data_IF_986382054674
#
_entry.id   IF_986382054674
#
_cell.length_a   1.000
_cell.length_b   1.000
_cell.length_c   1.000
_cell.angle_alpha   90.00
_cell.angle_beta   90.00
_cell.angle_gamma   90.00
#
_symmetry.space_group_name_H-M   'P 1'
#
loop_
_entity.id
_entity.type
_entity.pdbx_description
1 polymer ?
#
# COMPACT_ATOMS: atom_id res chain seq x y z
N UNK A 1 23.85 6.05 -3.27
CA UNK A 1 22.64 5.24 -2.32
C UNK A 1 21.25 4.90 -3.18
N UNK A 2 20.44 3.94 -2.81
CA UNK A 2 19.73 3.43 -3.41
C UNK A 2 18.21 3.71 -3.13
N UNK A 3 17.89 5.17 -3.37
CA UNK A 3 16.74 5.65 -2.87
C UNK A 3 15.53 5.12 -3.93
N UNK A 4 14.66 4.72 -3.42
CA UNK A 4 13.32 4.38 -4.56
C UNK A 4 13.47 5.22 -5.66
N UNK A 5 13.01 4.57 -6.82
CA UNK A 5 13.16 5.01 -8.11
C UNK A 5 11.72 4.74 -9.10
N UNK A 6 10.70 4.51 -7.87
CA UNK A 6 9.50 3.90 -9.03
C UNK A 6 9.39 2.78 -9.57
N UNK A 7 10.14 2.11 -9.62
CA UNK A 7 10.09 0.82 -10.76
C UNK A 7 10.14 -0.59 -10.00
N UNK A 8 9.24 -1.34 -10.24
CA UNK A 8 8.78 -2.43 -10.41
C UNK A 8 9.73 -3.50 -10.70
N UNK A 9 10.41 -4.64 -9.98
CA UNK A 9 11.56 -5.42 -10.38
C UNK A 9 10.47 -6.73 -11.08
N UNK A 10 9.33 -6.98 -11.18
CA UNK A 10 8.53 -7.92 -11.42
C UNK A 10 8.98 -7.54 -13.34
N UNK A 11 9.05 -8.74 -13.94
CA UNK A 11 8.86 -8.95 -15.49
C UNK A 11 6.96 -9.22 -15.81
N UNK A 12 7.07 -8.86 -17.08
CA UNK A 12 5.62 -9.35 -17.68
C UNK A 12 5.46 -10.87 -17.87
N UNK A 13 6.83 -11.16 -18.28
CA UNK A 13 6.17 -12.90 -18.55
C UNK A 13 6.45 -12.98 -16.92
N UNK A 14 6.98 -13.36 -15.69
CA UNK A 14 6.60 -13.84 -14.77
C UNK A 14 5.36 -13.17 -14.36
N UNK A 15 4.22 -11.99 -14.45
CA UNK A 15 3.19 -12.23 -14.44
C UNK A 15 1.91 -13.07 -15.34
N UNK A 16 2.87 -13.22 -16.62
CA UNK A 16 1.81 -13.93 -17.26
C UNK A 16 2.21 -15.50 -16.48
N UNK A 17 3.15 -15.92 -16.26
CA UNK A 17 2.86 -17.48 -15.36
C UNK A 17 2.32 -17.47 -14.94
N UNK A 18 2.10 -16.35 -13.80
CA UNK A 18 1.58 -16.06 -12.25
C UNK A 18 -0.03 -16.26 -12.86
N UNK A 19 -0.73 -15.79 -14.01
CA UNK A 19 -1.86 -15.50 -14.44
C UNK A 19 -2.10 -17.12 -15.08
N UNK A 20 -1.39 -17.45 -15.46
CA UNK A 20 -1.03 -18.76 -16.46
C UNK A 20 -1.56 -19.99 -14.88
N UNK A 21 -0.86 -20.27 -14.03
CA UNK A 21 -0.79 -20.82 -13.05
C UNK A 21 -2.05 -20.76 -12.32
N UNK A 22 -2.82 -19.31 -11.85
CA UNK A 22 -3.74 -19.10 -11.29
C UNK A 22 -5.16 -19.67 -12.01
N UNK A 23 -5.07 -19.83 -13.02
CA UNK A 23 -6.16 -20.24 -14.53
C UNK A 23 -6.85 -21.45 -14.28
N UNK A 24 -5.16 -21.92 -14.60
CA UNK A 24 -5.08 -23.78 -14.86
C UNK A 24 -5.13 -24.56 -13.52
N UNK A 25 -4.32 -24.19 -12.96
CA UNK A 25 -3.91 -24.91 -11.32
C UNK A 25 -3.92 -24.52 -10.35
N UNK A 26 -4.84 -23.19 -10.06
CA UNK A 26 -5.24 -22.65 -8.96
C UNK A 26 -4.33 -21.88 -8.07
N UNK A 27 -4.62 -20.78 -6.71
CA UNK A 27 -4.10 -20.03 -6.07
C UNK A 27 -3.02 -20.65 -5.67
N UNK A 28 -3.54 -21.82 -4.85
CA UNK A 28 -2.60 -22.30 -3.96
C UNK A 28 -1.26 -22.87 -4.61
N UNK A 29 -1.71 -23.69 -5.81
CA UNK A 29 -0.38 -24.02 -6.39
C UNK A 29 0.73 -23.09 -6.98
N UNK A 30 -0.25 -21.82 -7.45
CA UNK A 30 0.85 -20.46 -7.43
C UNK A 30 1.52 -20.24 -6.65
N UNK A 31 1.36 -20.51 -5.02
CA UNK A 31 2.38 -19.88 -3.92
C UNK A 31 3.12 -21.18 -4.02
N UNK A 32 3.07 -22.30 -4.24
CA UNK A 32 4.05 -23.00 -4.88
C UNK A 32 5.39 -22.98 -5.67
N UNK A 33 4.73 -22.88 -6.56
CA UNK A 33 5.74 -21.96 -7.85
C UNK A 33 6.64 -20.69 -6.97
N UNK A 34 5.91 -19.93 -6.13
CA UNK A 34 6.22 -18.61 -5.52
C UNK A 34 7.58 -18.78 -4.62
N UNK A 35 6.98 -20.26 -4.37
CA UNK A 35 8.57 -20.58 -2.97
C UNK A 35 10.04 -20.39 -3.64
N UNK A 36 9.81 -20.92 -4.99
CA UNK A 36 11.24 -20.92 -5.92
C UNK A 36 11.36 -19.47 -6.25
N UNK A 37 10.77 -18.71 -6.68
CA UNK A 37 11.08 -17.12 -7.08
C UNK A 37 11.27 -16.56 -5.15
N UNK A 38 10.40 -16.46 -4.58
CA UNK A 38 11.33 -15.91 -2.99
C UNK A 38 12.39 -16.06 -2.77
N UNK A 39 12.56 -17.77 -2.68
CA UNK A 39 14.07 -18.29 -2.98
C UNK A 39 15.16 -17.75 -3.08
N UNK A 40 15.09 -17.49 -4.34
CA UNK A 40 15.91 -16.36 -5.80
C UNK A 40 16.10 -15.44 -5.05
N UNK A 41 15.24 -14.51 -4.82
CA UNK A 41 14.96 -13.21 -4.46
C UNK A 41 15.75 -12.85 -2.69
N UNK A 42 15.41 -13.78 -2.36
CA UNK A 42 16.23 -13.87 -0.66
C UNK A 42 17.86 -14.27 -0.97
N UNK A 43 18.12 -14.96 -1.59
CA UNK A 43 19.59 -15.16 -2.20
C UNK A 43 20.46 -14.45 -2.55
N UNK A 44 19.64 -13.66 -3.86
CA UNK A 44 20.40 -12.89 -4.67
C UNK A 44 20.17 -11.46 -5.05
N UNK A 45 19.62 -10.90 -4.22
CA UNK A 45 19.55 -9.59 -4.45
C UNK A 45 19.78 -9.10 -2.96
N UNK A 46 21.17 -9.08 -3.32
CA UNK A 46 22.10 -8.67 -2.19
C UNK A 46 21.55 -7.02 -1.34
N UNK A 47 21.65 -6.30 -1.83
CA UNK A 47 21.05 -4.93 -1.64
C UNK A 47 19.80 -4.39 -0.83
N UNK A 48 18.72 -5.46 -1.73
CA UNK A 48 17.18 -5.26 -1.06
C UNK A 48 17.57 -6.09 0.27
N UNK A 49 17.93 -7.08 0.16
CA UNK A 49 18.21 -7.50 1.52
C UNK A 49 18.72 -7.08 2.45
N UNK A 50 20.20 -6.23 2.52
CA UNK A 50 20.48 -5.28 3.52
C UNK A 50 19.69 -4.98 4.06
N UNK A 51 18.49 -3.86 3.28
CA UNK A 51 17.55 -2.71 3.79
C UNK A 51 16.21 -3.97 4.50
N UNK A 52 16.30 -4.94 4.38
CA UNK A 52 15.35 -5.80 5.37
C UNK A 52 15.97 -6.35 6.22
N UNK A 53 16.96 -6.32 6.31
CA UNK A 53 18.19 -7.21 7.47
C UNK A 53 18.03 -6.21 8.37
N UNK A 54 18.53 -4.89 7.94
CA UNK A 54 18.73 -3.85 8.87
C UNK A 54 16.99 -3.31 10.04
N UNK A 55 15.94 -3.43 8.93
CA UNK A 55 14.55 -3.20 9.55
C UNK A 55 14.55 -3.98 10.40
N UNK A 56 14.02 -5.58 10.10
CA UNK A 56 14.01 -6.37 11.45
C UNK A 56 15.25 -6.63 12.80
N UNK A 57 16.74 -6.42 12.36
CA UNK A 57 17.61 -6.35 12.87
C UNK A 57 17.70 -5.32 14.00
N UNK A 58 17.36 -4.16 13.64
CA UNK A 58 17.79 -2.44 13.99
C UNK A 58 16.54 -1.86 14.49
N UNK A 59 15.50 -2.18 13.84
CA UNK A 59 14.05 -1.21 14.09
C UNK A 59 12.99 -2.25 14.91
N UNK A 60 12.96 -3.79 14.38
CA UNK A 60 12.19 -4.70 14.89
C UNK A 60 13.27 -5.99 16.24
N UNK A 61 14.49 -5.14 16.64
CA UNK A 61 15.21 -5.86 17.22
C UNK A 61 15.11 -7.29 17.33
N UNK A 62 14.93 -8.12 15.71
CA UNK A 62 14.87 -9.56 15.93
C UNK A 62 16.78 -10.23 15.93
N UNK A 63 16.62 -10.99 16.16
CA UNK A 63 17.94 -11.88 16.45
C UNK A 63 18.29 -12.32 14.97
N UNK A 64 19.41 -12.70 14.49
CA UNK A 64 20.31 -12.52 13.58
C UNK A 64 19.47 -13.90 12.93
N UNK A 65 19.09 -14.69 13.20
CA UNK A 65 18.52 -16.15 11.97
C UNK A 65 17.09 -15.73 12.34
N UNK A 66 16.55 -14.94 12.77
CA UNK A 66 15.17 -14.65 12.80
C UNK A 66 15.09 -13.71 11.82
N UNK A 67 15.95 -12.74 11.51
CA UNK A 67 15.78 -11.52 10.79
C UNK A 67 16.04 -12.25 9.19
N UNK A 68 17.29 -13.36 9.41
CA UNK A 68 17.32 -13.61 7.84
C UNK A 68 16.43 -14.79 7.07
N UNK A 69 15.79 -15.66 8.18
CA UNK A 69 14.68 -15.98 7.64
C UNK A 69 13.18 -15.04 7.38
N UNK A 70 13.29 -13.97 8.16
CA UNK A 70 12.29 -13.17 7.60
C UNK A 70 12.82 -12.84 6.15
N UNK A 71 13.69 -12.43 5.39
CA UNK A 71 13.70 -11.51 4.18
C UNK A 71 12.79 -13.32 3.76
N UNK A 72 13.21 -14.33 3.68
CA UNK A 72 12.97 -14.90 2.69
C UNK A 72 10.93 -14.82 2.79
N UNK A 73 10.31 -15.00 4.19
CA UNK A 73 9.36 -15.24 4.75
C UNK A 73 8.37 -13.56 3.72
N UNK A 74 9.24 -12.51 3.73
CA UNK A 74 8.83 -11.06 3.49
C UNK A 74 8.58 -11.41 2.05
N UNK A 75 9.67 -11.84 1.19
CA UNK A 75 9.39 -11.87 -0.23
C UNK A 75 8.27 -12.38 -0.60
N UNK A 76 8.04 -14.07 0.34
CA UNK A 76 7.34 -15.08 0.17
C UNK A 76 5.66 -14.28 -0.02
N UNK A 77 5.33 -13.22 1.49
CA UNK A 77 4.20 -12.54 1.70
C UNK A 77 4.17 -11.71 0.54
N UNK A 78 4.76 -10.74 0.07
CA UNK A 78 4.81 -9.96 -1.23
C UNK A 78 4.79 -10.60 -2.33
N UNK A 79 4.98 -12.16 -2.64
CA UNK A 79 4.65 -12.59 -4.12
C UNK A 79 3.02 -12.77 -3.73
N UNK A 80 2.50 -13.59 -2.66
CA UNK A 80 1.51 -13.92 -2.23
C UNK A 80 0.33 -13.06 -2.19
N UNK A 81 0.85 -11.44 -2.04
CA UNK A 81 0.03 -10.55 -1.98
C UNK A 81 -0.51 -10.22 -3.24
N UNK A 82 0.72 -10.11 -4.32
CA UNK A 82 0.55 -9.75 -6.05
C UNK A 82 -0.09 -10.59 -6.62
N UNK A 83 -0.10 -12.04 -6.33
CA UNK A 83 -0.91 -13.61 -6.16
C UNK A 83 -2.55 -13.60 -6.59
N UNK A 84 -2.58 -12.80 -5.04
CA UNK A 84 -4.05 -12.58 -4.76
C UNK A 84 -4.97 -11.56 -5.31
N UNK A 85 -3.67 -10.20 -5.52
CA UNK A 85 -4.33 -9.17 -6.49
C UNK A 85 -4.45 -9.43 -7.96
N UNK A 86 -4.24 -10.09 -8.38
CA UNK A 86 -4.07 -10.69 -9.91
C UNK A 86 -4.97 -11.72 -9.75
N UNK A 87 -5.50 -12.77 -9.04
CA UNK A 87 -6.29 -13.51 -9.16
C UNK A 87 -7.57 -13.42 -8.67
N UNK A 88 -7.82 -11.77 -7.97
CA UNK A 88 -8.85 -11.28 -7.50
C UNK A 88 -9.55 -10.28 -9.15
N UNK A 89 -8.45 -9.76 -9.35
CA UNK A 89 -9.31 -8.96 -10.62
C UNK A 89 -9.44 -10.27 -11.58
N UNK A 90 -9.06 -10.92 -11.72
CA UNK A 90 -9.15 -12.16 -12.84
C UNK A 90 -10.65 -12.62 -12.44
N UNK A 91 -11.81 -12.39 -11.34
CA UNK A 91 -13.06 -12.50 -11.28
C UNK A 91 -12.65 -13.96 -9.74
N UNK A 92 -11.84 -13.92 -9.06
CA UNK A 92 -11.47 -15.14 -8.32
C UNK A 92 -11.82 -14.48 -7.04
N UNK A 93 -12.27 -13.73 -6.83
CA UNK A 93 -13.00 -12.55 -5.74
C UNK A 93 -13.81 -13.66 -4.65
N UNK A 94 -15.06 -14.29 -4.91
CA UNK A 94 -15.41 -15.27 -4.50
C UNK A 94 -14.56 -16.34 -3.40
N UNK A 95 -13.13 -16.96 -3.88
CA UNK A 95 -12.49 -17.27 -2.84
C UNK A 95 -11.66 -17.23 -1.43
N UNK A 96 -11.81 -15.75 -1.28
CA UNK A 96 -11.38 -14.88 -0.51
C UNK A 96 -12.14 -14.38 0.54
N UNK A 97 -12.07 -14.38 1.77
CA UNK A 97 -12.78 -14.09 2.53
C UNK A 97 -11.94 -12.83 3.52
N UNK A 98 -13.13 -12.10 4.48
CA UNK A 98 -12.44 -10.90 4.99
C UNK A 98 -12.94 -10.62 6.30
N UNK A 99 -12.38 -9.64 6.66
CA UNK A 99 -12.96 -9.11 8.51
C UNK A 99 -12.76 -7.37 8.30
N UNK A 100 -13.62 -6.79 8.66
CA UNK A 100 -13.96 -5.19 8.55
C UNK A 100 -13.71 -4.32 10.24
N UNK A 101 -12.27 -4.19 10.59
CA UNK A 101 -12.40 -3.77 11.48
C UNK A 101 -12.20 -2.06 11.18
N UNK A 102 -13.13 -1.12 11.90
CA UNK A 102 -13.72 0.11 11.85
C UNK A 102 -14.52 0.34 10.08
N UNK A 103 -15.07 -0.41 9.95
CA UNK A 103 -16.38 -0.21 8.75
C UNK A 103 -17.13 1.52 9.12
N UNK A 104 -17.54 1.74 10.31
CA UNK A 104 -18.01 2.68 10.44
C UNK A 104 -17.77 4.04 10.19
N UNK A 105 -16.25 4.11 10.63
CA UNK A 105 -15.69 5.03 10.19
C UNK A 105 -15.60 6.19 8.66
N UNK A 106 -15.99 4.97 8.07
CA UNK A 106 -15.60 4.79 6.26
C UNK A 106 -16.98 5.32 6.36
N UNK A 107 -18.49 5.01 6.50
CA UNK A 107 -19.81 5.06 7.14
C UNK A 107 -19.73 6.45 7.22
N UNK A 108 -19.33 6.72 8.18
CA UNK A 108 -19.73 7.83 8.89
C UNK A 108 -19.11 9.32 7.89
N UNK A 109 -17.90 8.86 7.27
CA UNK A 109 -17.05 9.72 6.59
C UNK A 109 -18.22 10.16 5.26
N UNK A 110 -18.53 8.96 4.25
CA UNK A 110 -19.63 9.44 3.69
C UNK A 110 -20.91 10.08 3.85
N UNK A 111 -21.28 9.67 4.92
CA UNK A 111 -22.48 10.25 5.61
C UNK A 111 -22.67 11.36 5.58
N UNK A 112 -21.39 12.25 5.91
CA UNK A 112 -20.97 13.96 6.14
C UNK A 112 -21.32 14.58 4.70
N UNK A 113 -21.23 13.82 3.44
CA UNK A 113 -21.71 14.29 2.53
C UNK A 113 -20.32 15.44 1.96
N UNK A 114 -19.04 15.26 2.25
CA UNK A 114 -17.96 16.05 2.19
C UNK A 114 -16.89 15.09 1.24
N UNK A 115 -17.02 14.13 1.33
CA UNK A 115 -16.04 13.36 0.45
C UNK A 115 -15.06 12.94 1.69
N UNK A 116 -14.07 12.49 1.49
CA UNK A 116 -12.73 12.20 2.64
C UNK A 116 -11.47 11.53 1.98
N UNK A 117 -10.53 11.65 2.96
CA UNK A 117 -8.51 11.37 2.53
C UNK A 117 -8.82 10.40 3.27
N UNK A 118 -8.02 9.44 2.32
CA UNK A 118 -7.85 7.73 2.97
C UNK A 118 -6.19 8.14 2.73
N UNK A 119 -5.72 7.67 3.92
CA UNK A 119 -3.71 7.60 3.26
C UNK A 119 -3.82 6.06 3.57
N UNK A 120 -3.15 5.39 3.08
CA UNK A 120 -2.15 4.18 3.24
C UNK A 120 -0.62 4.51 3.25
N UNK A 121 -0.40 3.17 2.87
CA UNK A 121 0.93 2.57 3.02
C UNK A 121 1.47 1.77 1.77
N UNK A 122 2.25 1.63 1.85
CA UNK A 122 2.93 0.57 1.04
C UNK A 122 3.44 -1.03 2.11
N UNK A 123 2.07 -1.13 2.74
CA UNK A 123 1.97 -2.37 3.52
C UNK A 123 0.33 -3.40 3.06
N UNK A 124 0.50 -4.29 3.20
CA UNK A 124 0.08 -5.52 3.22
C UNK A 124 -0.57 -5.36 1.33
N UNK A 125 -2.31 -4.80 1.22
CA UNK A 125 -3.01 -5.17 -0.12
C UNK A 125 -3.83 -3.87 -0.08
N UNK A 126 -3.52 -2.80 -0.10
CA UNK A 126 -4.45 -1.66 -0.22
C UNK A 126 -5.35 -2.02 -1.48
N UNK A 127 -4.76 -2.37 -2.03
CA UNK A 127 -5.23 -1.62 -3.69
C UNK A 127 -6.75 -3.24 -3.90
N UNK A 128 -6.28 -3.94 -3.56
CA UNK A 128 -8.00 -4.69 -3.47
C UNK A 128 -8.86 -4.68 -2.34
N UNK A 129 -8.82 -3.63 -1.83
CA UNK A 129 -9.83 -2.68 -0.90
C UNK A 129 -11.40 -2.58 -1.83
N UNK A 130 -11.66 -2.29 -2.64
CA UNK A 130 -12.08 -2.47 -3.69
C UNK A 130 -13.49 -3.06 -4.04
N UNK A 131 -12.51 -4.35 -4.13
CA UNK A 131 -13.22 -5.71 -4.53
C UNK A 131 -14.15 -5.75 -3.33
N UNK A 132 -14.18 -5.45 -1.81
CA UNK A 132 -14.50 -5.91 -1.17
C UNK A 132 -15.50 -5.09 -0.07
N UNK A 133 -15.57 -3.72 -0.82
CA UNK A 133 -16.53 -2.71 -0.97
C UNK A 133 -18.02 -2.86 -1.29
N UNK A 134 -18.05 -3.37 -1.90
CA UNK A 134 -18.85 -3.84 -3.28
C UNK A 134 -19.73 -4.81 -2.24
N UNK A 135 -19.16 -5.66 -1.10
CA UNK A 135 -20.27 -6.56 -0.74
C UNK A 135 -20.72 -5.93 0.81
N UNK A 136 -20.50 -4.32 1.03
CA UNK A 136 -20.77 -3.58 1.92
C UNK A 136 -22.06 -2.51 1.61
N UNK A 137 -22.33 -2.48 0.36
CA UNK A 137 -23.03 -1.05 0.13
C UNK A 137 -22.23 -0.08 0.02
N UNK A 138 -21.07 -0.01 -0.20
CA UNK A 138 -20.09 0.85 -0.02
C UNK A 138 -19.64 1.29 -1.46
N UNK A 139 -21.24 2.15 -2.62
CA UNK A 139 -20.79 2.38 -3.52
C UNK A 139 -19.88 3.56 -3.43
N UNK A 140 -18.79 3.92 -3.63
CA UNK A 140 -18.26 5.13 -3.48
C UNK A 140 -16.86 5.15 -4.36
N UNK A 141 -17.17 6.25 -5.44
CA UNK A 141 -15.60 6.18 -6.33
C UNK A 141 -14.40 6.14 -5.68
N UNK A 142 -13.23 5.81 -5.50
CA UNK A 142 -11.82 6.16 -5.09
C UNK A 142 -10.88 7.14 -5.98
N UNK A 143 -10.16 7.81 -5.78
CA UNK A 143 -9.88 8.75 -6.79
C UNK A 143 -7.99 8.27 -5.91
N UNK A 144 -7.29 7.57 -6.42
CA UNK A 144 -5.93 7.49 -5.79
C UNK A 144 -4.97 7.99 -6.80
N UNK A 145 -4.25 9.45 -5.74
CA UNK A 145 -3.43 10.27 -6.03
C UNK A 145 -2.09 9.55 -6.48
N UNK A 146 -1.28 9.46 -7.81
CA UNK A 146 -0.42 8.72 -7.47
C UNK A 146 0.43 9.50 -8.40
N UNK A 147 2.22 9.11 -8.68
CA UNK A 147 2.86 10.12 -9.64
C UNK A 147 3.29 9.13 -11.10
N UNK A 148 3.22 9.68 -11.83
CA UNK A 148 3.14 8.92 -13.65
C UNK A 148 4.16 8.08 -13.92
N UNK A 149 5.22 8.05 -12.55
CA UNK A 149 6.51 6.62 -12.96
C UNK A 149 6.15 5.67 -12.59
N UNK A 150 4.63 4.89 -12.73
CA UNK A 150 4.87 3.44 -12.52
C UNK A 150 4.88 2.88 -14.04
N UNK A 151 4.92 1.77 -13.78
CA UNK A 151 6.02 0.95 -14.97
C UNK A 151 3.98 0.46 -16.00
N UNK A 152 4.18 1.12 -16.67
CA UNK A 152 2.95 1.03 -18.05
C UNK A 152 2.14 -0.02 -18.11
N UNK A 153 3.42 -1.10 -18.70
CA UNK A 153 3.09 -2.21 -19.26
C UNK A 153 2.67 -3.45 -18.43
N UNK A 154 3.22 -3.12 -17.10
CA UNK A 154 2.81 -4.58 -16.29
C UNK A 154 1.23 -3.93 -15.75
N UNK A 155 0.72 -2.52 -15.65
CA UNK A 155 -0.36 -2.33 -15.61
C UNK A 155 -1.13 -2.09 -16.51
N UNK A 156 -1.03 -2.17 -17.72
CA UNK A 156 -1.70 -2.34 -18.52
C UNK A 156 -1.69 -3.74 -19.13
N UNK A 157 -1.20 -4.62 -18.60
CA UNK A 157 -1.04 -6.35 -18.90
C UNK A 157 -2.46 -6.51 -18.21
N UNK A 158 -2.43 -6.16 -16.96
CA UNK A 158 -3.09 -6.54 -15.55
C UNK A 158 -4.26 -6.01 -15.91
N UNK A 159 -4.38 -5.07 -16.49
CA UNK A 159 -5.84 -4.43 -16.73
C UNK A 159 -6.52 -5.51 -17.95
N UNK A 160 -5.86 -5.83 -18.76
CA UNK A 160 -5.88 -6.40 -20.49
C UNK A 160 -6.45 -8.11 -19.49
N UNK A 161 -5.95 -8.39 -18.36
CA UNK A 161 -6.41 -9.66 -17.81
C UNK A 161 -7.61 -9.96 -16.71
N UNK A 162 -7.92 -8.63 -16.31
CA UNK A 162 -8.96 -8.11 -15.66
C UNK A 162 -10.34 -8.44 -16.33
N UNK A 163 -11.49 -9.16 -15.34
CA UNK A 163 -12.66 -9.24 -15.61
C UNK A 163 -13.60 -8.32 -15.44
N UNK A 164 -13.11 -7.18 -14.52
CA UNK A 164 -14.37 -6.13 -13.92
C UNK A 164 -13.37 -5.03 -14.35
N UNK A 165 -13.77 -3.84 -14.83
CA UNK A 165 -12.83 -2.56 -14.22
C UNK A 165 -12.87 -2.13 -13.19
N UNK A 166 -11.72 -1.80 -12.73
CA UNK A 166 -11.48 -0.97 -11.35
C UNK A 166 -12.58 0.58 -11.34
N UNK A 167 -13.09 0.50 -10.13
CA UNK A 167 -13.73 1.60 -9.81
C UNK A 167 -12.72 2.92 -9.17
N UNK A 168 -11.33 2.32 -9.07
CA UNK A 168 -10.08 3.10 -8.46
C UNK A 168 -9.61 3.86 -10.11
N UNK A 169 -10.07 5.58 -9.78
CA UNK A 169 -9.24 6.38 -10.68
C UNK A 169 -8.28 7.00 -10.44
N UNK A 170 -7.36 6.95 -11.22
CA UNK A 170 -6.31 7.80 -10.66
C UNK A 170 -6.24 9.05 -11.24
N UNK A 171 -5.57 9.93 -9.75
CA UNK A 171 -5.34 11.38 -10.37
C UNK A 171 -3.83 11.54 -10.18
N UNK A 172 -3.19 11.83 -11.33
CA UNK A 172 -1.61 12.35 -11.24
C UNK A 172 -1.24 13.61 -11.11
N UNK A 173 -0.30 13.40 -10.31
CA UNK A 173 0.62 14.26 -9.99
C UNK A 173 1.02 15.59 -10.92
N UNK A 174 0.69 16.77 -10.88
CA UNK A 174 1.26 17.43 -12.03
C UNK A 174 2.26 18.72 -11.79
N UNK A 175 2.76 19.31 -12.35
CA UNK A 175 3.89 20.33 -11.80
C UNK A 175 3.06 21.48 -11.66
N UNK A 176 2.01 21.74 -12.74
CA UNK A 176 1.39 22.83 -12.90
C UNK A 176 -0.11 23.01 -11.70
N UNK A 177 0.39 21.90 -10.59
CA UNK A 177 -1.03 21.75 -9.54
C UNK A 177 -2.15 21.35 -10.07
N UNK A 178 -2.46 21.27 -11.46
CA UNK A 178 -3.82 21.00 -11.56
C UNK A 178 -4.49 19.82 -11.02
N UNK A 179 -4.07 19.24 -10.40
CA UNK A 179 -4.77 18.03 -9.77
C UNK A 179 -4.84 18.21 -8.26
N UNK A 180 -4.70 19.22 -7.68
CA UNK A 180 -5.61 19.77 -6.81
C UNK A 180 -6.86 20.32 -7.37
N UNK A 181 -7.09 20.71 -8.16
CA UNK A 181 -8.63 21.33 -8.93
C UNK A 181 -9.40 19.46 -9.06
N UNK A 182 -8.79 18.65 -9.75
CA UNK A 182 -9.10 17.76 -9.26
C UNK A 182 -9.71 16.78 -8.22
N UNK A 183 -9.09 17.07 -7.21
CA UNK A 183 -8.77 16.66 -5.97
C UNK A 183 -10.39 17.22 -5.37
N UNK A 184 -10.54 18.72 -5.49
CA UNK A 184 -11.44 19.44 -5.13
C UNK A 184 -12.32 18.42 -5.58
N UNK A 185 -12.13 18.86 -6.68
CA UNK A 185 -13.76 18.20 -7.86
C UNK A 185 -14.97 16.70 -7.00
N UNK A 186 -13.41 15.44 -7.17
CA UNK A 186 -13.64 14.68 -6.27
C UNK A 186 -14.49 14.98 -5.11
N UNK A 187 -14.13 15.64 -3.84
CA UNK A 187 -14.58 16.01 -2.52
C UNK A 187 -15.78 16.40 -2.83
N UNK A 188 -15.94 17.23 -3.65
CA UNK A 188 -17.17 17.94 -4.02
C UNK A 188 -18.41 17.37 -4.38
N UNK A 189 -18.01 15.94 -5.28
CA UNK A 189 -18.59 14.71 -5.58
C UNK A 189 -18.74 14.15 -4.57
N UNK A 190 -18.98 14.39 -3.25
CA UNK A 190 -18.54 13.01 -2.42
C UNK A 190 -17.61 11.98 -2.65
N UNK A 191 -16.55 11.76 -3.55
CA UNK A 191 -15.76 10.89 -3.66
C UNK A 191 -14.69 11.09 -2.42
N UNK A 192 -13.75 9.57 -2.69
CA UNK A 192 -12.63 9.27 -1.47
C UNK A 192 -11.33 9.80 -2.32
N UNK A 193 -10.27 10.38 -2.11
CA UNK A 193 -9.12 10.58 -2.43
C UNK A 193 -8.60 9.75 -1.42
N UNK A 194 -7.37 8.97 -2.09
CA UNK A 194 -6.19 7.71 -1.54
C UNK A 194 -5.04 8.26 -1.86
N UNK A 195 -3.98 8.22 -1.04
CA UNK A 195 -2.42 8.67 -0.87
C UNK A 195 -1.69 7.70 -0.33
N UNK A 196 -0.73 7.41 -0.75
CA UNK A 196 0.30 6.68 -0.16
C UNK A 196 1.34 7.50 0.84
N UNK A 197 1.41 7.45 2.31
CA UNK A 197 2.42 7.95 2.69
C UNK A 197 3.41 8.01 3.52
N UNK A 198 4.32 6.66 2.43
CA UNK A 198 5.11 6.09 3.38
C UNK A 198 6.71 6.07 2.57
N UNK A 199 6.56 6.94 1.07
CA UNK A 199 7.25 6.76 -0.05
C UNK A 199 7.55 8.12 -0.14
N UNK A 200 8.63 8.56 -0.25
CA UNK A 200 9.09 10.18 -0.66
C UNK A 200 10.06 10.09 -2.01
N UNK A 201 10.02 11.03 -3.27
CA UNK A 201 10.66 10.57 -3.87
C UNK A 201 11.84 11.29 -4.06
N UNK A 202 13.50 11.16 -4.17
CA UNK A 202 14.41 12.26 -4.27
C UNK A 202 14.32 13.79 -5.00
N UNK A 203 14.69 14.54 -3.73
CA UNK A 203 14.48 16.35 -4.53
C UNK A 203 12.85 16.57 -4.62
N UNK A 204 12.09 16.11 -3.73
CA UNK A 204 10.77 16.20 -3.34
C UNK A 204 10.29 16.80 -2.05
N UNK A 205 9.77 17.87 -1.46
CA UNK A 205 9.21 18.10 -0.49
C UNK A 205 8.97 17.10 0.62
N UNK A 206 9.92 16.74 2.13
CA UNK A 206 9.09 15.65 2.79
C UNK A 206 8.99 16.52 3.92
N UNK A 207 8.87 15.49 5.08
CA UNK A 207 8.31 15.74 6.29
C UNK A 207 8.97 15.09 7.07
N UNK A 208 9.23 15.27 8.85
CA UNK A 208 9.98 14.10 9.21
C UNK A 208 9.50 13.59 10.46
N UNK A 209 9.34 12.33 10.50
CA UNK A 209 9.00 11.58 11.58
C UNK A 209 9.62 10.65 12.53
N UNK A 210 9.25 10.12 13.40
CA UNK A 210 10.10 8.85 14.02
C UNK A 210 9.22 7.61 14.01
N UNK A 211 9.51 7.01 13.00
CA UNK A 211 9.85 5.40 12.91
C UNK A 211 10.30 4.69 13.34
N UNK A 212 9.99 3.65 14.36
CA UNK A 212 10.87 2.61 14.79
C UNK A 212 11.54 2.57 15.64
N UNK A 213 11.36 3.96 16.42
CA UNK A 213 12.42 4.56 17.48
C UNK A 213 13.74 5.21 16.36
N UNK A 214 13.30 5.85 14.92
CA UNK A 214 14.69 6.65 14.19
C UNK A 214 13.90 7.68 13.21
N UNK A 215 14.39 8.50 13.38
CA UNK A 215 13.65 9.82 11.99
C UNK A 215 13.79 9.02 11.03
N UNK A 216 12.91 9.68 9.98
CA UNK A 216 12.55 8.77 8.58
C UNK A 216 11.70 10.53 7.88
N UNK A 217 12.42 10.19 6.65
CA UNK A 217 11.35 11.23 5.78
C UNK A 217 9.87 10.69 5.29
N UNK A 218 9.26 11.77 5.45
CA UNK A 218 7.77 10.81 4.89
C UNK A 218 7.63 12.26 3.45
N UNK A 219 6.42 11.65 2.18
CA UNK A 219 6.60 12.49 1.63
C UNK A 219 5.34 13.73 1.87
N UNK A 220 5.90 15.19 2.01
CA UNK A 220 4.82 16.36 1.95
C UNK A 220 3.36 16.50 1.71
N UNK A 221 3.66 15.78 0.46
CA UNK A 221 2.34 16.81 -0.40
C UNK A 221 1.06 15.78 0.46
N UNK A 222 0.98 14.64 0.90
CA UNK A 222 -0.32 13.87 1.20
C UNK A 222 -0.64 14.37 2.46
N UNK A 223 0.58 15.11 3.38
CA UNK A 223 -0.47 15.66 4.96
C UNK A 223 -0.64 17.25 4.36
N UNK A 224 0.14 17.63 3.57
CA UNK A 224 -0.19 19.15 3.16
C UNK A 224 -1.46 19.06 2.89
N UNK A 225 -1.56 18.63 1.61
CA UNK A 225 -2.92 18.67 0.62
C UNK A 225 -4.14 18.16 1.92
N UNK A 226 -4.39 16.56 2.50
CA UNK A 226 -4.78 16.34 3.64
C UNK A 226 -5.61 17.46 4.76
N UNK A 227 -4.25 18.15 5.40
CA UNK A 227 -4.50 19.13 6.75
C UNK A 227 -5.31 20.23 6.25
N UNK A 228 -5.07 20.50 4.50
CA UNK A 228 -5.76 21.72 4.03
C UNK A 228 -7.41 21.24 3.61
N UNK A 229 -7.95 20.92 3.49
CA UNK A 229 -9.44 20.16 2.89
C UNK A 229 -10.38 20.29 3.60
N UNK A 230 -10.06 20.36 4.94
CA UNK A 230 -11.05 20.60 5.86
C UNK A 230 -11.96 19.35 6.26
N UNK A 231 -11.64 17.72 5.18
CA UNK A 231 -12.25 17.06 5.45
C UNK A 231 -11.77 15.57 6.26
N UNK A 232 -12.74 14.59 6.53
CA UNK A 232 -12.27 13.66 7.59
C UNK A 232 -11.34 12.88 7.05
N UNK A 233 -10.46 12.35 7.52
CA UNK A 233 -8.82 11.80 7.48
C UNK A 233 -8.71 10.50 7.83
N UNK A 234 -8.75 9.26 6.91
CA UNK A 234 -8.87 8.09 7.55
C UNK A 234 -7.61 7.06 7.28
N UNK A 235 -6.68 6.59 8.18
CA UNK A 235 -6.04 5.94 7.65
C UNK A 235 -6.77 4.28 7.38
N UNK A 236 -6.24 3.95 6.04
CA UNK A 236 -6.80 2.04 5.65
C UNK A 236 -5.65 1.46 5.58
N UNK A 237 -6.14 0.24 5.55
CA UNK A 237 -4.81 -0.91 5.72
C UNK A 237 -5.45 -2.36 5.00
N UNK A 238 -5.51 -3.10 4.26
CA UNK A 238 -5.50 -4.22 3.81
C UNK A 238 -4.47 -5.43 4.55
N UNK A 239 -4.55 -6.11 5.42
CA UNK A 239 -4.02 -6.87 5.23
C UNK A 239 -4.16 -8.47 5.36
N UNK A 240 -3.44 -9.10 4.70
CA UNK A 240 -3.40 -10.26 4.41
C UNK A 240 -3.11 -11.20 5.86
N UNK A 241 -4.17 -12.05 5.77
CA UNK A 241 -4.15 -13.34 7.22
C UNK A 241 -3.50 -14.10 6.54
N UNK A 242 -4.31 -15.23 7.24
CA UNK A 242 -3.66 -16.77 6.70
C UNK A 242 -4.65 -17.52 5.87
N UNK A 243 -4.53 -18.48 4.65
CA UNK A 243 -5.19 -18.21 3.55
C UNK A 243 -5.35 -17.36 2.75
N UNK A 244 -6.69 -17.65 2.07
CA UNK A 244 -7.40 -16.45 1.22
C UNK A 244 -8.11 -15.67 2.26
N UNK A 245 -7.55 -15.16 3.40
CA UNK A 245 -8.02 -14.49 4.50
C UNK A 245 -7.33 -12.85 4.15
N UNK A 246 -8.38 -11.74 4.58
CA UNK A 246 -7.84 -10.36 4.48
C UNK A 246 -8.36 -9.69 5.68
N UNK A 247 -7.50 -8.91 6.26
CA UNK A 247 -8.22 -8.20 7.81
C UNK A 247 -8.11 -6.55 7.01
N UNK A 248 -9.13 -5.79 7.08
CA UNK A 248 -9.34 -4.15 6.11
C UNK A 248 -9.60 -3.85 7.61
N UNK A 249 -8.94 -2.59 8.18
CA UNK A 249 -8.40 -1.58 8.93
C UNK A 249 -9.10 -0.08 8.08
N UNK A 250 -9.95 0.74 9.19
CA UNK A 250 -9.98 1.75 8.92
C UNK A 250 -9.70 2.60 10.26
N UNK A 251 -9.12 3.67 10.04
CA UNK A 251 -8.56 4.52 11.77
C UNK A 251 -8.80 6.01 11.25
N UNK A 252 -10.17 6.79 12.07
CA UNK A 252 -9.93 8.42 12.15
C UNK A 252 -8.82 8.71 12.28
N UNK A 253 -8.53 9.69 11.61
CA UNK A 253 -7.03 10.96 12.15
C UNK A 253 -8.42 11.44 13.28
N UNK A 254 -7.55 11.49 14.11
CA UNK A 254 -7.63 12.02 15.50
C UNK A 254 -6.85 13.69 16.08
N UNK A 255 -7.67 14.52 16.14
CA UNK A 255 -7.29 15.65 17.40
C UNK A 255 -6.42 16.55 16.26
N UNK A 256 -6.41 16.29 14.40
CA UNK A 256 -5.73 16.85 13.80
C UNK A 256 -6.14 18.89 13.56
N UNK A 257 -5.59 19.59 13.95
CA UNK A 257 -5.82 20.99 13.86
C UNK A 257 -5.82 21.33 12.08
N UNK A 258 -6.50 22.33 11.82
CA UNK A 258 -6.34 22.78 10.46
C UNK A 258 -5.15 23.26 9.87
N UNK A 259 -4.68 22.85 8.77
CA UNK A 259 -3.39 23.25 8.28
C UNK A 259 -2.24 22.52 9.16
N UNK A 260 -2.22 21.62 10.07
CA UNK A 260 -1.45 21.03 10.70
C UNK A 260 -0.98 20.02 10.11
N UNK A 261 -0.10 19.61 9.04
CA UNK A 261 0.60 18.56 8.42
C UNK A 261 1.60 17.94 9.50
N UNK A 262 2.78 18.04 9.92
CA UNK A 262 3.07 17.69 10.65
C UNK A 262 2.33 17.09 11.75
N UNK A 263 1.36 17.81 12.53
CA UNK A 263 0.66 16.48 13.65
C UNK A 263 -0.39 15.50 12.82
N UNK A 264 -0.62 15.54 11.48
CA UNK A 264 -1.60 14.53 10.72
C UNK A 264 -0.12 14.17 10.77
N UNK A 265 0.94 13.65 10.42
CA UNK A 265 2.09 12.80 9.68
C UNK A 265 2.61 11.94 10.95
N UNK A 266 2.35 12.66 12.48
CA UNK A 266 2.49 12.42 13.42
C UNK A 266 1.61 10.95 13.95
N UNK A 267 0.55 11.76 13.85
CA UNK A 267 -0.49 10.36 13.71
C UNK A 267 -1.07 9.48 12.93
N UNK A 268 -0.43 9.67 11.48
CA UNK A 268 -0.24 8.65 10.61
C UNK A 268 0.92 7.87 10.84
N UNK A 269 2.15 8.34 11.63
CA UNK A 269 3.37 7.23 11.65
C UNK A 269 2.99 6.53 12.80
N UNK A 270 2.52 7.10 14.01
CA UNK A 270 1.68 6.12 15.21
C UNK A 270 1.35 5.22 14.85
N UNK A 271 0.16 5.58 13.87
CA UNK A 271 -1.00 4.54 13.08
C UNK A 271 0.03 3.03 12.39
N UNK A 272 0.70 3.57 11.71
CA UNK A 272 1.47 2.66 10.91
C UNK A 272 2.49 1.93 11.03
N UNK A 273 3.23 2.37 12.81
CA UNK A 273 3.97 1.87 13.40
C UNK A 273 3.28 0.70 13.96
N UNK A 274 1.86 1.11 14.38
CA UNK A 274 1.15 -0.44 15.27
C UNK A 274 0.51 -1.26 14.45
N UNK A 275 0.49 -0.76 12.66
CA UNK A 275 0.84 -1.77 11.86
C UNK A 275 1.72 -2.77 11.04
N UNK A 276 2.83 -1.89 11.21
CA UNK A 276 4.12 -2.30 10.63
C UNK A 276 4.55 -3.64 11.90
N UNK A 277 4.25 -3.58 13.60
CA UNK A 277 4.45 -4.41 14.52
C UNK A 277 3.62 -5.55 14.77
N UNK A 278 2.08 -5.02 14.27
CA UNK A 278 1.53 -6.13 14.12
C UNK A 278 2.18 -7.19 12.52
N UNK A 279 1.94 -6.48 11.55
CA UNK A 279 2.18 -7.17 10.65
C UNK A 279 3.49 -6.80 9.83
N UNK A 280 4.57 -7.37 10.59
CA UNK A 280 5.79 -6.96 10.36
C UNK A 280 6.43 -7.58 8.79
N UNK A 281 5.86 -8.57 8.18
CA UNK A 281 6.22 -9.64 7.19
C UNK A 281 5.67 -8.50 5.85
N UNK A 282 4.53 -7.55 5.86
CA UNK A 282 4.15 -7.20 4.90
C UNK A 282 4.14 -5.66 4.64
N UNK A 283 5.40 -4.91 5.16
CA UNK A 283 5.62 -4.06 4.92
C UNK A 283 6.89 -4.07 3.80
N UNK A 284 6.19 -3.54 2.75
CA UNK A 284 7.15 -4.05 1.06
C UNK A 284 8.10 -3.35 1.04
N UNK A 285 9.11 -2.05 2.09
CA UNK A 285 10.08 -1.50 1.39
C UNK A 285 11.18 -1.52 2.19
N UNK A 286 11.44 -2.02 0.39
CA UNK A 286 12.89 -2.91 0.25
C UNK A 286 13.73 -1.92 -0.13
N UNK A 287 14.28 -0.37 0.48
CA UNK A 287 15.18 0.57 0.33
C UNK A 287 15.77 1.19 1.29
N UNK A 288 16.82 1.61 1.23
CA UNK A 288 17.22 2.68 2.22
C UNK A 288 15.91 3.26 2.98
N UNK A 289 15.18 2.98 3.73
CA UNK A 289 14.14 3.60 4.52
C UNK A 289 14.55 4.99 5.57
N UNK A 290 15.68 4.34 5.96
CA UNK A 290 16.07 5.52 7.40
C UNK A 290 17.56 6.27 7.08
N UNK A 291 17.92 6.26 5.29
CA UNK A 291 18.88 6.80 5.48
C UNK A 291 20.17 6.22 5.55
N UNK A 292 20.31 5.15 6.08
CA UNK A 292 21.16 4.23 7.45
C UNK A 292 22.14 4.08 6.75
N UNK A 293 21.43 3.37 5.27
CA UNK A 293 22.74 1.94 5.04
C UNK A 293 23.44 2.48 3.82
N UNK A 294 25.01 2.79 3.77
CA UNK A 294 25.66 3.24 2.58
C UNK A 294 25.67 2.22 1.55
#
# INVERSE_FOLDING_TARGET
MNKWKGKSKGTVLGYRIFVWCIRNIGIRSSYGVLYFVAAYYSLFQKKSNQYILYYFQKRLNYGYWKSKASIFKSYFTFGKVLIDKTAISAGLREKYTYEFDGIENLRNLLAAKKGGVLISAHIGNFEIAEHFFADIDFDCQINLVTTDQEVTVIKEYLESVAVKESNIKFIYVKEDMSHIFEINQALSNNELICFTGDRYFEGSKYLEAELLGKSAKFPAGPFLIASRLGVPVVYVYVMKENNLHYHLYARVAQNIKNRDSQGLLQSYVDNLETMVKKYPLQWFNYFDFWDDID
#
